data_IF_057290679794
#
_entry.id   IF_057290679794
#
_cell.length_a   1.000
_cell.length_b   1.000
_cell.length_c   1.000
_cell.angle_alpha   90.00
_cell.angle_beta   90.00
_cell.angle_gamma   90.00
#
_symmetry.space_group_name_H-M   'P 1'
#
loop_
_entity.id
_entity.type
_entity.pdbx_description
1 polymer ?
#
# COMPACT_ATOMS: atom_id res chain seq x y z
N UNK A 1 -7.21 5.00 7.20
CA UNK A 1 -5.82 5.11 5.83
C UNK A 1 -5.57 6.79 5.44
N UNK A 2 -6.90 7.10 4.72
CA UNK A 2 -6.39 8.63 4.20
C UNK A 2 -6.02 9.13 5.23
N UNK A 3 -6.25 9.79 6.76
CA UNK A 3 -5.56 10.55 7.51
C UNK A 3 -4.35 10.19 8.16
N UNK A 4 -3.99 8.82 8.10
CA UNK A 4 -2.53 8.52 7.62
C UNK A 4 -1.60 9.33 6.72
N UNK A 5 -1.79 9.02 5.38
CA UNK A 5 -1.74 9.88 4.05
C UNK A 5 -1.54 11.34 4.54
N UNK A 6 -2.65 11.91 4.83
CA UNK A 6 -2.88 13.46 5.15
C UNK A 6 -1.83 13.87 6.19
N UNK A 7 -1.32 12.93 7.38
CA UNK A 7 -0.95 13.09 8.47
C UNK A 7 0.70 12.56 8.29
N UNK A 8 1.23 12.06 7.00
CA UNK A 8 2.14 12.51 6.74
C UNK A 8 2.77 13.59 5.56
N UNK A 9 1.62 14.83 5.17
CA UNK A 9 1.98 15.64 4.94
C UNK A 9 1.67 15.22 3.21
N UNK A 10 0.78 14.08 2.79
CA UNK A 10 0.73 13.77 1.36
C UNK A 10 -0.31 14.09 1.09
N UNK A 11 0.03 14.34 -0.50
CA UNK A 11 -1.74 14.71 -1.30
C UNK A 11 -1.77 13.50 -2.12
N UNK A 12 -2.69 12.65 -1.36
CA UNK A 12 -3.11 10.99 -2.30
C UNK A 12 -4.67 10.54 -2.06
N UNK A 13 -4.72 10.15 -3.26
CA UNK A 13 -5.97 9.39 -2.90
C UNK A 13 -5.72 8.00 -2.71
N UNK A 14 -7.14 7.33 -1.76
CA UNK A 14 -7.02 5.76 -1.72
C UNK A 14 -8.20 5.09 -2.10
N UNK A 15 -7.89 4.49 -2.70
CA UNK A 15 -9.03 3.25 -3.23
C UNK A 15 -8.81 2.19 -2.82
N UNK A 16 -9.98 1.26 -2.29
CA UNK A 16 -9.80 0.02 -1.65
C UNK A 16 -10.38 -1.07 -2.93
N UNK A 17 -9.80 -2.16 -3.01
CA UNK A 17 -10.22 -3.59 -3.58
C UNK A 17 -10.19 -4.78 -3.16
N UNK A 18 -10.87 -5.20 -2.95
CA UNK A 18 -11.61 -6.65 -2.88
C UNK A 18 -11.13 -7.47 -3.80
N UNK A 19 -9.89 -8.45 -3.85
CA UNK A 19 -9.19 -9.35 -4.78
C UNK A 19 -9.65 -10.68 -3.43
N UNK A 20 -9.48 -12.16 -4.57
CA UNK A 20 -9.49 -13.18 -4.44
C UNK A 20 -8.33 -13.75 -3.33
N UNK A 21 -7.60 -12.91 -3.24
CA UNK A 21 -6.08 -12.76 -2.61
C UNK A 21 -6.22 -11.52 -1.80
N UNK A 22 -7.19 -11.57 -0.79
CA UNK A 22 -7.39 -9.99 -0.16
C UNK A 22 -7.39 -8.56 -0.32
N UNK A 23 -7.55 -7.86 0.49
CA UNK A 23 -7.68 -6.90 0.60
C UNK A 23 -6.49 -5.48 -0.23
N UNK A 24 -6.61 -5.03 -1.57
CA UNK A 24 -5.68 -4.21 -1.49
C UNK A 24 -6.43 -2.65 -1.41
N UNK A 25 -4.82 -2.39 -0.99
CA UNK A 25 -5.25 -0.12 -1.34
C UNK A 25 -4.67 0.37 -2.18
N UNK A 26 -4.74 0.90 -3.20
CA UNK A 26 -4.25 1.56 -3.79
C UNK A 26 -4.29 3.01 -3.35
N UNK A 27 -2.92 3.33 -3.72
CA UNK A 27 -2.06 4.65 -2.91
C UNK A 27 -2.35 5.43 -4.69
N UNK A 28 -2.98 6.55 -4.72
CA UNK A 28 -2.85 7.41 -6.38
C UNK A 28 -2.50 8.66 -5.79
N UNK A 29 -1.45 9.23 -6.75
CA UNK A 29 -1.17 10.68 -6.56
C UNK A 29 0.25 11.17 -6.47
N UNK A 30 0.63 12.48 -7.13
CA UNK A 30 2.13 13.03 -7.30
C UNK A 30 2.88 13.06 -6.20
N UNK A 31 2.36 12.74 -4.79
CA UNK A 31 3.01 12.71 -3.61
C UNK A 31 3.80 11.38 -3.43
N UNK A 32 3.26 10.02 -4.19
CA UNK A 32 3.51 8.79 -4.65
C UNK A 32 4.83 8.34 -4.40
N UNK A 33 5.60 9.48 -5.07
CA UNK A 33 7.18 9.42 -5.55
C UNK A 33 7.75 9.40 -3.79
N UNK A 34 7.47 9.84 -2.81
CA UNK A 34 7.94 9.75 -1.32
C UNK A 34 7.70 8.38 -1.32
N UNK A 35 6.93 7.53 -1.22
CA UNK A 35 6.92 6.41 -0.50
C UNK A 35 7.79 5.09 -1.28
N UNK A 36 7.91 5.31 -2.30
CA UNK A 36 8.78 4.39 -3.35
C UNK A 36 9.92 4.65 -3.27
N UNK A 37 10.36 5.90 -3.23
CA UNK A 37 11.90 6.12 -2.69
C UNK A 37 12.82 5.35 -2.07
N UNK A 38 13.78 5.09 -2.23
CA UNK A 38 14.94 3.75 -1.68
C UNK A 38 14.70 3.11 -1.20
N UNK A 39 13.76 2.01 -3.04
CA UNK A 39 13.28 0.82 -3.14
C UNK A 39 12.04 0.63 -2.68
N UNK A 40 11.41 1.33 -2.05
CA UNK A 40 9.92 0.91 -1.48
C UNK A 40 9.59 1.23 -0.11
N UNK A 41 10.88 1.20 0.72
CA UNK A 41 11.28 1.07 2.47
C UNK A 41 10.08 2.19 2.79
N UNK A 42 9.48 3.11 2.74
CA UNK A 42 8.17 3.93 3.13
C UNK A 42 6.73 3.30 2.94
N UNK A 43 6.99 2.40 1.51
CA UNK A 43 5.94 1.56 1.01
C UNK A 43 5.32 0.43 1.97
N UNK A 44 6.96 -0.14 2.19
CA UNK A 44 7.11 -1.52 3.35
C UNK A 44 6.45 -0.96 4.91
N UNK A 45 6.93 0.38 5.50
CA UNK A 45 6.65 0.93 6.42
C UNK A 45 4.96 0.54 6.67
N UNK A 46 4.38 1.57 5.45
CA UNK A 46 3.13 1.55 5.62
C UNK A 46 2.39 0.35 5.57
N UNK A 47 2.74 -0.54 4.65
CA UNK A 47 1.99 -1.47 4.57
C UNK A 47 2.16 -2.57 5.70
N UNK A 48 2.97 -2.55 6.90
CA UNK A 48 3.48 -3.46 8.04
C UNK A 48 2.67 -2.77 9.30
N UNK A 49 2.61 -1.01 9.33
CA UNK A 49 2.10 -0.57 10.39
C UNK A 49 0.41 -0.92 10.36
N UNK A 50 -0.21 -0.68 8.75
CA UNK A 50 -1.93 -1.12 8.45
C UNK A 50 -2.28 -2.63 8.39
N UNK A 51 -1.05 -3.42 8.12
CA UNK A 51 -1.52 -4.79 8.01
C UNK A 51 -1.49 -5.61 10.00
N UNK A 52 -1.14 -4.43 10.45
CA UNK A 52 -0.61 -4.94 12.17
C UNK A 52 -1.73 -4.47 12.59
N UNK A 53 -2.49 -3.16 12.17
CA UNK A 53 -3.46 -2.45 12.66
C UNK A 53 -4.76 -3.42 12.39
N UNK A 54 -5.00 -3.41 11.51
CA UNK A 54 -5.99 -4.67 10.72
C UNK A 54 -6.23 -5.80 11.25
N UNK A 55 -5.01 -6.43 11.81
CA UNK A 55 -5.00 -8.06 11.52
C UNK A 55 -5.63 -8.93 12.45
N UNK A 56 -6.72 -7.54 13.21
CA UNK A 56 -7.42 -8.29 14.13
C UNK A 56 -9.02 -8.33 14.09
N UNK A 57 -9.25 -7.57 12.68
CA UNK A 57 -10.69 -7.37 12.51
C UNK A 57 -10.67 -7.84 10.85
N UNK A 58 -9.66 -8.03 10.20
CA UNK A 58 -10.19 -8.85 9.24
C UNK A 58 -9.85 -10.02 9.03
N UNK A 59 -9.54 -10.68 10.01
CA UNK A 59 -9.48 -12.18 10.21
C UNK A 59 -8.02 -13.09 9.80
N UNK A 60 -7.68 -13.83 9.90
CA UNK A 60 -6.63 -14.93 9.53
C UNK A 60 -6.32 -14.84 8.16
N UNK A 61 -7.57 -15.03 7.08
CA UNK A 61 -7.76 -15.28 5.86
C UNK A 61 -7.33 -13.87 5.09
N UNK A 62 -7.81 -12.45 5.52
CA UNK A 62 -7.47 -11.14 4.56
C UNK A 62 -6.09 -10.82 4.89
N UNK A 63 -5.36 -10.84 3.70
CA UNK A 63 -4.26 -10.07 3.26
C UNK A 63 -4.11 -9.04 3.04
N UNK A 64 -4.03 -7.58 3.59
CA UNK A 64 -3.62 -6.45 3.08
C UNK A 64 -2.35 -6.59 2.24
N UNK A 65 -2.71 -5.74 0.98
CA UNK A 65 -1.76 -5.33 0.28
C UNK A 65 -1.92 -3.79 0.03
N UNK A 66 -0.63 -3.30 0.00
CA UNK A 66 -0.62 -1.21 -0.45
C UNK A 66 -0.06 -1.26 -1.37
N UNK A 67 -0.33 -0.84 -2.66
CA UNK A 67 0.39 -0.25 -3.92
C UNK A 67 0.09 1.26 -3.78
N UNK A 68 1.12 1.38 -4.15
CA UNK A 68 1.52 2.83 -4.26
C UNK A 68 2.21 3.55 -5.98
N UNK A 69 0.90 3.86 -7.26
CA UNK A 69 1.05 4.38 -8.55
C UNK A 69 1.91 2.72 -9.28
N UNK A 70 1.26 1.65 -8.82
CA UNK A 70 1.54 0.83 -9.48
C UNK A 70 2.69 -0.16 -9.45
N UNK A 71 3.26 0.76 -8.56
CA UNK A 71 4.67 0.48 -8.10
C UNK A 71 4.98 -1.39 -7.49
N UNK A 72 4.12 -1.91 -6.98
CA UNK A 72 4.19 -3.54 -6.60
C UNK A 72 4.38 -4.20 -7.88
N UNK A 73 2.86 -3.81 -8.89
CA UNK A 73 3.08 -4.58 -10.03
C UNK A 73 4.52 -4.52 -11.28
N UNK A 74 4.76 -3.19 -10.81
CA UNK A 74 5.84 -3.36 -11.86
C UNK A 74 7.32 -3.90 -11.25
N UNK A 75 7.61 -3.55 -10.15
CA UNK A 75 8.23 -4.60 -9.18
C UNK A 75 8.36 -6.38 -9.67
N UNK A 76 6.91 -6.80 -9.30
CA UNK A 76 6.91 -7.77 -9.59
C UNK A 76 6.99 -8.62 -10.60
N UNK A 77 7.16 -7.74 -11.70
CA UNK A 77 7.32 -7.94 -13.33
C UNK A 77 8.66 -7.72 -14.22
N UNK A 78 9.74 -6.95 -12.97
CA UNK A 78 11.01 -6.43 -13.25
C UNK A 78 11.44 -8.25 -12.26
N UNK A 79 11.40 -8.83 -11.60
CA UNK A 79 11.61 -10.02 -10.65
C UNK A 79 11.15 -11.32 -11.26
N UNK A 80 10.46 -11.06 -12.57
CA UNK A 80 10.33 -12.19 -13.51
C UNK A 80 10.87 -12.25 -15.17
N UNK A 81 11.33 -11.62 -15.21
CA UNK A 81 12.81 -11.47 -16.25
C UNK A 81 13.49 -11.78 -15.89
#
# INVERSE_FOLDING_TARGET
MQDVVNAMGMTMSVNIEETPEGTRINLDGEDGGVLVRRGGEGLQALQHIVATTFRKQLGDDNRIVIDCNGYRKEKDAELRQ
#
